data_IF_353827086235
#
_entry.id   IF_353827086235
#
_cell.length_a   1.000
_cell.length_b   1.000
_cell.length_c   1.000
_cell.angle_alpha   90.00
_cell.angle_beta   90.00
_cell.angle_gamma   90.00
#
_symmetry.space_group_name_H-M   'P 1'
#
loop_
_entity.id
_entity.type
_entity.pdbx_description
1 polymer ?
#
# COMPACT_ATOMS: atom_id res chain seq x y z
N UNK A 1 -23.09 82.86 -15.88
CA UNK A 1 -22.93 81.65 -16.52
C UNK A 1 -23.30 81.44 -17.94
N UNK A 2 -24.34 82.11 -18.18
CA UNK A 2 -25.08 81.37 -19.65
C UNK A 2 -23.57 81.56 -20.78
N UNK A 3 -22.48 82.31 -20.64
CA UNK A 3 -21.64 82.85 -21.63
C UNK A 3 -20.32 81.30 -22.02
N UNK A 4 -20.65 80.80 -20.49
CA UNK A 4 -19.54 79.70 -21.18
C UNK A 4 -20.12 78.23 -21.85
N UNK A 5 -21.30 78.45 -21.98
CA UNK A 5 -21.54 77.05 -22.63
C UNK A 5 -22.34 77.44 -24.13
N UNK A 6 -21.57 79.06 -24.58
CA UNK A 6 -21.67 79.01 -25.62
C UNK A 6 -20.42 78.83 -26.89
N UNK A 7 -19.40 78.55 -26.57
CA UNK A 7 -18.06 77.99 -26.86
C UNK A 7 -18.68 76.95 -27.66
N UNK A 8 -17.83 76.63 -29.15
CA UNK A 8 -18.03 76.17 -29.72
C UNK A 8 -17.78 74.52 -29.17
N UNK A 9 -16.35 74.51 -28.71
CA UNK A 9 -15.84 73.17 -27.97
C UNK A 9 -16.61 72.75 -27.08
N UNK A 10 -17.21 73.40 -25.65
CA UNK A 10 -17.91 73.24 -25.03
C UNK A 10 -19.17 72.46 -25.18
N UNK A 11 -20.10 73.18 -26.62
CA UNK A 11 -20.81 72.19 -26.95
C UNK A 11 -20.95 70.94 -27.60
N UNK A 12 -19.45 70.74 -28.16
CA UNK A 12 -19.59 69.57 -28.83
C UNK A 12 -18.91 68.68 -28.02
N UNK A 13 -18.51 69.15 -26.72
CA UNK A 13 -17.93 68.06 -25.91
C UNK A 13 -19.55 67.70 -24.99
N UNK A 14 -19.88 68.55 -25.03
CA UNK A 14 -21.24 68.44 -24.27
C UNK A 14 -22.13 67.47 -25.18
N UNK A 15 -22.13 67.49 -26.73
CA UNK A 15 -22.76 66.57 -27.04
C UNK A 15 -22.57 65.72 -27.31
N UNK A 16 -21.34 64.99 -27.10
CA UNK A 16 -20.49 64.15 -27.59
C UNK A 16 -20.72 63.20 -25.88
N UNK A 17 -20.60 63.63 -24.93
CA UNK A 17 -21.59 63.33 -23.53
C UNK A 17 -22.96 62.40 -23.58
N UNK A 18 -23.39 63.72 -23.83
CA UNK A 18 -24.48 63.18 -23.99
C UNK A 18 -24.96 62.27 -25.08
N UNK A 19 -24.42 62.14 -26.09
CA UNK A 19 -24.58 60.90 -26.95
C UNK A 19 -24.02 59.61 -26.65
N UNK A 20 -23.02 59.76 -25.58
CA UNK A 20 -22.41 58.73 -25.01
C UNK A 20 -22.91 58.01 -23.64
N UNK A 21 -23.98 58.75 -22.96
CA UNK A 21 -24.63 58.47 -22.01
C UNK A 21 -25.95 58.19 -22.69
N UNK A 22 -26.57 58.91 -23.32
CA UNK A 22 -27.47 57.63 -24.42
C UNK A 22 -27.67 56.48 -24.65
N UNK A 23 -26.28 56.60 -25.35
CA UNK A 23 -26.19 54.84 -26.25
C UNK A 23 -26.01 54.07 -24.99
N UNK A 24 -24.99 54.52 -23.81
CA UNK A 24 -24.63 53.70 -23.08
C UNK A 24 -26.44 53.42 -21.80
N UNK A 25 -26.91 53.95 -21.98
CA UNK A 25 -28.58 54.25 -21.14
C UNK A 25 -29.26 52.55 -21.99
N UNK A 26 -29.36 53.44 -23.36
CA UNK A 26 -29.82 52.45 -24.32
C UNK A 26 -29.14 50.48 -24.67
N UNK A 27 -27.68 50.81 -24.09
CA UNK A 27 -26.99 49.69 -24.12
C UNK A 27 -27.55 48.80 -22.69
N UNK A 28 -27.68 49.31 -21.61
CA UNK A 28 -28.07 48.90 -20.38
C UNK A 28 -29.51 48.45 -20.48
N UNK A 29 -30.39 49.12 -20.89
CA UNK A 29 -32.02 49.46 -21.72
C UNK A 29 -32.05 47.55 -22.21
N UNK A 30 -31.24 47.69 -23.26
CA UNK A 30 -31.64 46.56 -24.40
C UNK A 30 -30.90 45.50 -23.81
N UNK A 31 -29.91 45.25 -22.93
CA UNK A 31 -29.35 44.22 -21.94
C UNK A 31 -30.86 43.78 -20.85
N UNK A 32 -31.26 44.89 -19.93
CA UNK A 32 -32.11 44.72 -19.00
C UNK A 32 -33.42 43.86 -19.72
N UNK A 33 -33.86 44.50 -20.72
CA UNK A 33 -35.00 43.99 -21.50
C UNK A 33 -34.72 42.17 -22.43
N UNK A 34 -33.53 42.41 -22.57
CA UNK A 34 -32.76 41.21 -23.55
C UNK A 34 -33.05 39.72 -22.06
N UNK A 35 -32.89 40.23 -20.53
CA UNK A 35 -32.63 38.85 -19.82
C UNK A 35 -34.13 38.87 -19.46
N UNK A 36 -34.94 40.54 -19.11
CA UNK A 36 -36.08 40.54 -18.94
C UNK A 36 -36.84 39.58 -19.78
N UNK A 37 -36.81 39.69 -21.21
CA UNK A 37 -37.74 38.77 -22.25
C UNK A 37 -37.27 37.93 -22.49
N UNK A 38 -36.69 37.03 -22.08
CA UNK A 38 -35.71 36.13 -21.77
C UNK A 38 -35.22 35.43 -23.35
N UNK A 39 -34.58 36.60 -24.26
CA UNK A 39 -34.16 36.36 -25.36
C UNK A 39 -32.63 35.79 -25.79
N UNK A 40 -32.07 36.28 -23.76
CA UNK A 40 -31.18 35.55 -23.88
C UNK A 40 -30.86 33.79 -23.05
N UNK A 41 -32.10 33.31 -22.83
CA UNK A 41 -31.87 32.38 -22.50
C UNK A 41 -31.97 31.15 -23.03
N UNK A 42 -31.04 30.45 -22.86
CA UNK A 42 -30.59 29.12 -23.67
C UNK A 42 -31.35 28.02 -23.44
N UNK A 43 -32.25 27.85 -24.54
CA UNK A 43 -33.22 26.85 -24.34
C UNK A 43 -32.56 25.34 -24.10
N UNK A 44 -32.66 24.61 -22.50
CA UNK A 44 -31.89 24.27 -22.05
C UNK A 44 -31.85 22.34 -23.15
N UNK A 45 -30.85 22.09 -23.36
CA UNK A 45 -30.97 20.83 -24.08
C UNK A 45 -31.42 19.42 -23.28
N UNK A 46 -31.76 18.95 -23.95
CA UNK A 46 -32.30 17.39 -23.17
C UNK A 46 -31.56 16.51 -24.22
N UNK A 47 -31.33 15.86 -23.19
CA UNK A 47 -29.59 14.39 -23.76
C UNK A 47 -30.27 13.83 -24.18
N UNK A 48 -29.62 13.17 -25.54
CA UNK A 48 -29.39 12.38 -26.10
C UNK A 48 -29.58 10.91 -25.91
N UNK A 49 -29.26 10.13 -24.63
CA UNK A 49 -29.52 9.25 -23.72
C UNK A 49 -30.73 9.58 -22.47
N UNK A 50 -31.73 10.92 -22.99
CA UNK A 50 -32.61 10.91 -21.98
C UNK A 50 -33.63 9.61 -21.57
N UNK A 51 -33.72 9.00 -22.67
CA UNK A 51 -34.65 7.93 -22.33
C UNK A 51 -33.86 6.61 -21.43
N UNK A 52 -32.17 6.75 -21.85
CA UNK A 52 -31.41 5.81 -21.32
C UNK A 52 -31.82 5.98 -19.68
N UNK A 53 -31.43 7.89 -19.43
CA UNK A 53 -31.77 7.78 -17.56
C UNK A 53 -33.15 7.44 -17.44
N UNK A 54 -34.29 8.06 -18.08
CA UNK A 54 -35.62 7.21 -17.79
C UNK A 54 -35.66 5.86 -17.16
N UNK A 55 -35.43 5.19 -18.02
CA UNK A 55 -35.11 3.65 -18.00
C UNK A 55 -34.33 3.30 -16.24
N UNK A 56 -33.09 4.34 -16.27
CA UNK A 56 -32.15 3.64 -15.33
C UNK A 56 -33.04 4.22 -14.01
N UNK A 57 -33.87 5.45 -14.30
CA UNK A 57 -34.43 5.95 -12.85
C UNK A 57 -35.98 5.23 -12.44
N UNK A 58 -36.44 4.71 -13.55
CA UNK A 58 -37.45 3.94 -13.34
C UNK A 58 -37.47 2.10 -12.54
N UNK A 59 -36.12 1.95 -13.43
CA UNK A 59 -35.21 0.68 -12.66
C UNK A 59 -34.85 0.91 -11.29
N UNK A 60 -34.54 2.23 -10.77
CA UNK A 60 -34.08 2.26 -9.53
C UNK A 60 -35.16 3.04 -8.36
N UNK A 61 -36.37 3.16 -9.11
CA UNK A 61 -37.56 3.79 -8.38
C UNK A 61 -38.76 2.75 -8.14
N UNK A 62 -38.58 1.30 -9.24
CA UNK A 62 -40.24 0.43 -8.64
C UNK A 62 -39.42 -0.72 -7.34
N UNK A 63 -38.44 -0.01 -6.70
CA UNK A 63 -37.78 -0.85 -5.67
C UNK A 63 -38.10 -0.60 -4.09
N UNK A 64 -39.07 -0.02 -3.97
CA UNK A 64 -40.02 -0.33 -2.20
C UNK A 64 -40.41 -1.68 -1.71
N UNK A 65 -39.98 -2.69 -2.40
CA UNK A 65 -40.47 -4.02 -2.14
C UNK A 65 -39.57 -5.47 -2.94
N UNK A 66 -39.35 -5.14 -3.84
CA UNK A 66 -38.46 -6.17 -4.88
C UNK A 66 -37.29 -6.13 -5.01
N UNK A 67 -35.93 -6.46 -4.55
CA UNK A 67 -34.48 -6.11 -4.74
C UNK A 67 -34.42 -6.13 -6.43
N UNK A 68 -34.18 -5.05 -7.26
CA UNK A 68 -33.48 -5.33 -8.20
C UNK A 68 -32.15 -6.27 -8.18
N UNK A 69 -32.15 -6.74 -9.04
CA UNK A 69 -31.04 -8.15 -8.91
C UNK A 69 -29.16 -6.79 -9.17
N UNK A 70 -28.92 -6.19 -8.22
CA UNK A 70 -27.83 -5.76 -7.58
C UNK A 70 -27.05 -6.89 -7.29
N UNK A 71 -25.64 -6.88 -7.67
CA UNK A 71 -24.62 -7.73 -7.70
C UNK A 71 -25.29 -7.92 -5.97
N UNK A 72 -25.54 -9.10 -5.26
CA UNK A 72 -26.17 -9.32 -4.21
C UNK A 72 -24.62 -9.51 -3.01
N UNK A 73 -23.88 -9.80 -3.65
CA UNK A 73 -22.17 -10.08 -3.70
C UNK A 73 -21.48 -8.93 -4.21
N UNK A 74 -20.51 -8.83 -3.50
CA UNK A 74 -18.95 -8.37 -3.99
C UNK A 74 -18.24 -8.83 -4.80
N UNK A 75 -18.24 -9.64 -4.61
CA UNK A 75 -17.35 -10.92 -5.75
C UNK A 75 -18.33 -10.68 -7.38
N UNK A 76 -19.23 -10.42 -7.62
CA UNK A 76 -19.76 -10.12 -8.79
C UNK A 76 -19.25 -8.81 -9.01
N UNK A 77 -19.15 -7.49 -8.54
CA UNK A 77 -18.94 -6.24 -8.63
C UNK A 77 -17.43 -6.77 -8.61
N UNK A 78 -16.61 -7.07 -8.10
CA UNK A 78 -15.31 -7.54 -8.48
C UNK A 78 -15.21 -8.18 -10.20
N UNK A 79 -16.12 -9.17 -10.51
CA UNK A 79 -15.86 -9.67 -11.12
C UNK A 79 -16.82 -8.90 -12.80
N UNK A 80 -17.39 -7.98 -12.39
CA UNK A 80 -17.60 -6.53 -13.56
C UNK A 80 -16.44 -5.91 -13.78
N UNK A 81 -15.83 -5.13 -12.47
CA UNK A 81 -14.77 -4.36 -12.52
C UNK A 81 -13.78 -5.24 -13.50
N UNK A 82 -13.58 -6.55 -13.44
CA UNK A 82 -12.31 -7.18 -14.50
C UNK A 82 -12.54 -7.31 -15.43
N UNK A 83 -14.24 -7.44 -15.93
CA UNK A 83 -14.73 -6.87 -17.36
C UNK A 83 -14.38 -5.51 -17.88
N UNK A 84 -14.74 -5.00 -17.26
CA UNK A 84 -14.51 -3.16 -17.73
C UNK A 84 -13.16 -2.91 -17.52
N UNK A 85 -11.96 -3.43 -16.98
CA UNK A 85 -11.02 -2.95 -17.15
C UNK A 85 -10.42 -3.51 -18.95
N UNK A 86 -11.22 -4.62 -19.17
CA UNK A 86 -11.00 -4.57 -21.09
C UNK A 86 -10.95 -3.74 -21.46
N UNK A 87 -11.84 -2.63 -20.94
CA UNK A 87 -12.44 -1.88 -22.00
C UNK A 87 -12.21 -0.06 -21.92
N UNK A 88 -12.92 0.00 -20.31
CA UNK A 88 -12.20 1.18 -20.06
C UNK A 88 -11.40 1.04 -18.68
N UNK A 89 -10.34 1.10 -18.75
CA UNK A 89 -9.56 0.37 -17.44
C UNK A 89 -9.72 1.35 -16.35
N UNK A 90 -9.61 2.89 -17.05
CA UNK A 90 -9.55 4.15 -16.34
C UNK A 90 -10.61 4.17 -15.25
N UNK A 91 -12.04 3.96 -15.91
CA UNK A 91 -13.45 4.09 -15.10
C UNK A 91 -13.24 2.43 -14.47
N UNK A 92 -12.58 1.34 -14.43
CA UNK A 92 -12.54 0.69 -13.59
C UNK A 92 -12.10 0.80 -12.36
N UNK A 93 -10.38 1.10 -12.45
CA UNK A 93 -10.27 1.34 -10.92
C UNK A 93 -10.31 2.42 -10.77
N UNK A 94 -11.01 3.55 -11.07
CA UNK A 94 -12.00 4.69 -10.33
C UNK A 94 -13.55 3.86 -9.46
N UNK A 95 -14.14 2.61 -10.40
CA UNK A 95 -14.89 1.78 -9.81
C UNK A 95 -14.31 0.98 -8.06
N UNK A 96 -13.33 0.40 -9.05
CA UNK A 96 -12.58 -0.31 -7.70
C UNK A 96 -12.27 0.53 -6.44
N UNK A 97 -11.32 1.50 -6.67
CA UNK A 97 -11.50 2.16 -6.17
C UNK A 97 -12.34 3.19 -4.84
N UNK A 98 -13.51 3.34 -5.23
CA UNK A 98 -14.73 3.97 -4.60
C UNK A 98 -15.44 2.59 -3.91
N UNK A 99 -15.26 1.28 -4.62
CA UNK A 99 -15.83 0.29 -4.10
C UNK A 99 -15.14 -0.22 -2.64
N UNK A 100 -14.04 -0.31 -2.61
CA UNK A 100 -13.06 -0.53 -1.55
C UNK A 100 -13.15 0.11 -0.51
N UNK A 101 -13.52 1.60 -0.71
CA UNK A 101 -13.51 2.54 0.31
C UNK A 101 -15.33 2.20 1.01
N UNK A 102 -16.24 2.51 -0.31
CA UNK A 102 -17.74 1.86 0.33
C UNK A 102 -18.14 0.54 0.96
N UNK A 103 -17.74 -0.32 -0.12
CA UNK A 103 -18.54 -1.54 -0.06
C UNK A 103 -20.04 -1.47 -0.69
N UNK A 104 -20.30 0.19 -1.07
CA UNK A 104 -21.71 -0.17 -1.57
C UNK A 104 -21.89 -0.98 -2.36
N UNK A 105 -22.61 -1.91 -2.92
CA UNK A 105 -22.81 -2.46 -3.98
C UNK A 105 -23.99 -1.80 -4.98
N UNK A 106 -24.91 -1.19 -3.88
CA UNK A 106 -25.99 -0.63 -4.96
C UNK A 106 -24.92 0.92 -5.95
N UNK A 107 -23.97 1.61 -5.16
CA UNK A 107 -23.35 2.60 -5.98
C UNK A 107 -22.68 2.19 -6.77
N UNK A 108 -21.30 1.01 -6.66
CA UNK A 108 -20.80 0.63 -7.49
C UNK A 108 -21.44 0.20 -8.81
N UNK A 109 -23.17 -0.73 -8.81
CA UNK A 109 -23.65 -0.66 -9.93
C UNK A 109 -24.03 0.45 -10.59
N UNK A 110 -24.61 1.86 -9.92
CA UNK A 110 -24.86 2.97 -10.20
C UNK A 110 -23.53 4.07 -11.48
N UNK A 111 -22.21 3.45 -10.79
CA UNK A 111 -21.01 3.67 -11.52
C UNK A 111 -21.28 3.03 -12.48
N UNK A 112 -21.27 1.47 -12.92
CA UNK A 112 -21.07 0.63 -14.02
C UNK A 112 -22.58 1.53 -14.67
N UNK A 113 -23.76 1.55 -14.48
CA UNK A 113 -24.28 1.89 -15.34
C UNK A 113 -24.05 3.79 -15.50
N UNK A 114 -23.67 4.38 -14.96
CA UNK A 114 -23.01 6.06 -15.59
C UNK A 114 -21.96 5.56 -16.82
N UNK A 115 -21.27 4.88 -16.66
CA UNK A 115 -20.08 4.04 -17.49
C UNK A 115 -20.54 3.46 -18.66
N UNK A 116 -22.01 2.86 -18.68
CA UNK A 116 -22.59 1.66 -19.51
C UNK A 116 -23.12 2.47 -20.87
N UNK A 117 -23.75 4.32 -20.22
CA UNK A 117 -24.17 5.02 -21.18
C UNK A 117 -23.31 5.40 -22.51
N UNK A 118 -22.04 5.32 -22.40
CA UNK A 118 -21.13 5.30 -23.13
C UNK A 118 -20.76 3.66 -24.10
N UNK A 119 -20.78 2.71 -23.56
CA UNK A 119 -20.79 1.50 -23.86
C UNK A 119 -21.85 0.97 -24.76
N UNK A 120 -22.64 1.48 -24.66
CA UNK A 120 -24.10 0.82 -24.61
C UNK A 120 -24.04 0.20 -26.36
N UNK A 121 -23.24 0.67 -27.37
CA UNK A 121 -22.70 0.00 -28.54
C UNK A 121 -21.91 -0.74 -28.88
N UNK A 122 -21.46 -1.29 -27.40
CA UNK A 122 -20.12 -2.20 -27.53
C UNK A 122 -20.91 -3.74 -27.18
N UNK A 123 -21.25 -4.20 -28.27
CA UNK A 123 -22.24 -5.70 -27.55
C UNK A 123 -21.21 -6.81 -27.13
N UNK A 124 -19.88 -6.86 -27.37
CA UNK A 124 -19.12 -7.98 -26.56
C UNK A 124 -19.08 -7.68 -25.26
N UNK A 125 -18.59 -6.32 -24.85
CA UNK A 125 -18.59 -5.46 -23.54
C UNK A 125 -20.21 -6.18 -22.76
N UNK A 126 -21.30 -5.69 -23.00
CA UNK A 126 -22.21 -6.15 -23.20
C UNK A 126 -22.70 -7.36 -22.83
N UNK A 127 -22.40 -8.61 -23.49
CA UNK A 127 -22.56 -9.53 -23.13
C UNK A 127 -21.47 -10.21 -21.94
N UNK A 128 -20.48 -10.09 -21.98
CA UNK A 128 -19.36 -10.07 -21.08
C UNK A 128 -19.97 -9.11 -19.52
N UNK A 129 -19.99 -8.79 -19.98
CA UNK A 129 -20.89 -7.56 -18.27
C UNK A 129 -22.15 -8.65 -17.54
N UNK A 130 -23.04 -9.23 -18.59
CA UNK A 130 -24.42 -9.85 -18.16
C UNK A 130 -23.72 -11.38 -17.77
N UNK A 131 -23.04 -11.89 -18.38
CA UNK A 131 -21.83 -13.20 -17.66
C UNK A 131 -21.48 -13.17 -16.67
N UNK A 132 -20.74 -11.79 -16.27
CA UNK A 132 -20.35 -11.63 -14.95
C UNK A 132 -21.49 -11.53 -13.82
N UNK A 133 -22.23 -10.67 -14.59
CA UNK A 133 -23.51 -11.06 -12.89
C UNK A 133 -24.60 -12.25 -12.87
N UNK A 134 -24.11 -13.04 -13.97
CA UNK A 134 -24.50 -14.91 -13.75
C UNK A 134 -23.26 -15.45 -12.86
N UNK A 135 -22.57 -15.05 -12.16
CA UNK A 135 -21.16 -15.84 -11.49
C UNK A 135 -22.18 -16.61 -10.21
N UNK A 136 -22.04 -17.88 -10.19
CA UNK A 136 -22.55 -18.72 -9.20
C UNK A 136 -21.56 -18.38 -7.98
N UNK A 137 -22.19 -18.22 -7.19
CA UNK A 137 -20.97 -17.74 -5.72
C UNK A 137 -21.78 -19.08 -5.28
N UNK A 138 -20.44 -20.23 -4.50
CA UNK A 138 -20.69 -21.03 -4.18
C UNK A 138 -20.87 -20.24 -2.44
N UNK A 139 -21.67 -21.12 -1.87
CA UNK A 139 -22.18 -20.73 -0.18
C UNK A 139 -20.68 -21.20 0.56
N UNK A 140 -19.75 -20.58 0.59
CA UNK A 140 -18.50 -21.11 1.60
C UNK A 140 -19.45 -20.46 3.04
N UNK A 141 -18.85 -21.61 3.55
CA UNK A 141 -18.91 -21.08 5.60
C UNK A 141 -17.75 -19.45 5.48
N UNK A 142 -18.58 -18.64 5.82
CA UNK A 142 -18.07 -17.26 6.04
C UNK A 142 -16.51 -17.49 6.74
N UNK A 143 -15.50 -17.74 5.85
CA UNK A 143 -14.36 -17.37 6.15
C UNK A 143 -14.18 -16.28 6.80
N UNK A 144 -14.00 -15.45 8.29
CA UNK A 144 -13.89 -14.55 8.41
C UNK A 144 -12.24 -14.65 9.60
N UNK A 145 -11.40 -15.44 8.79
CA UNK A 145 -10.32 -15.81 9.03
C UNK A 145 -9.10 -15.63 8.23
N UNK A 146 -8.37 -15.14 8.63
CA UNK A 146 -7.12 -15.36 7.49
C UNK A 146 -6.73 -16.86 7.73
N UNK A 147 -6.13 -17.20 5.81
CA UNK A 147 -5.94 -18.45 5.39
C UNK A 147 -4.71 -18.60 6.21
N UNK A 148 -3.90 -18.10 6.18
CA UNK A 148 -2.52 -17.96 7.26
C UNK A 148 -3.26 -18.13 8.21
N UNK A 149 -2.98 -19.57 8.91
CA UNK A 149 -3.94 -19.48 10.52
C UNK A 149 -3.34 -18.51 11.69
N UNK A 150 -1.64 -18.48 11.54
CA UNK A 150 -1.11 -17.67 12.41
C UNK A 150 -1.56 -16.52 12.57
N UNK A 151 -1.58 -15.72 11.67
CA UNK A 151 -2.20 -14.66 11.56
C UNK A 151 -3.58 -14.06 12.06
N UNK A 152 -4.04 -15.37 12.80
CA UNK A 152 -5.64 -15.42 13.16
C UNK A 152 -5.67 -15.16 15.18
N UNK A 153 -4.22 -15.29 15.50
CA UNK A 153 -3.98 -15.64 16.98
C UNK A 153 -4.00 -13.77 17.35
N UNK A 154 -4.21 -13.72 18.76
CA UNK A 154 -4.33 -12.93 19.30
C UNK A 154 -2.97 -11.55 19.53
N UNK A 155 -1.50 -12.60 19.32
CA UNK A 155 -0.35 -12.20 19.14
C UNK A 155 -0.21 -11.20 18.16
N UNK A 156 -0.95 -11.37 17.02
CA UNK A 156 -0.77 -11.18 15.66
C UNK A 156 -0.82 -9.78 15.91
N UNK A 157 -2.31 -9.97 16.47
CA UNK A 157 -3.00 -8.09 16.38
C UNK A 157 -2.09 -7.36 17.29
N UNK A 158 -1.71 -8.11 18.01
CA UNK A 158 -0.67 -7.25 19.54
C UNK A 158 0.32 -6.69 18.04
N UNK A 159 0.96 -7.78 17.14
CA UNK A 159 2.37 -7.38 16.99
C UNK A 159 2.40 -6.37 15.80
N UNK A 160 0.75 -6.21 15.22
CA UNK A 160 0.46 -4.83 14.41
C UNK A 160 0.44 -3.47 14.74
N UNK A 161 0.16 -3.62 16.24
CA UNK A 161 0.15 -2.16 16.81
C UNK A 161 1.86 -1.89 17.00
N UNK A 162 2.72 -2.97 17.49
CA UNK A 162 3.74 -2.95 17.14
C UNK A 162 4.86 -2.28 16.75
N UNK A 163 4.42 -2.71 14.98
CA UNK A 163 4.87 -2.37 13.88
C UNK A 163 4.51 -1.17 13.61
N UNK A 164 3.73 -0.32 13.93
CA UNK A 164 3.49 1.00 14.18
C UNK A 164 4.92 1.82 14.69
N UNK A 165 4.63 1.66 15.78
CA UNK A 165 5.62 2.06 16.39
C UNK A 165 6.98 1.96 15.84
N UNK A 166 7.27 0.69 15.46
CA UNK A 166 8.77 -0.04 15.13
C UNK A 166 9.24 0.38 13.40
N UNK A 167 8.14 0.82 13.03
CA UNK A 167 7.85 1.35 11.48
C UNK A 167 9.35 2.65 11.11
N UNK A 168 9.33 4.12 11.82
CA UNK A 168 10.12 4.76 11.80
C UNK A 168 11.39 4.03 11.42
N UNK A 169 11.87 3.12 12.61
CA UNK A 169 12.91 2.72 12.12
C UNK A 169 13.58 1.83 11.34
N UNK A 170 12.69 1.00 11.26
CA UNK A 170 12.61 0.49 9.55
C UNK A 170 12.73 0.78 8.42
N UNK A 171 11.68 1.75 8.25
CA UNK A 171 12.08 2.52 7.45
C UNK A 171 13.41 3.32 7.04
N UNK A 172 13.83 4.08 8.23
CA UNK A 172 15.25 4.77 8.17
C UNK A 172 16.47 3.39 8.17
N UNK A 173 16.76 2.70 8.25
CA UNK A 173 17.90 1.34 8.32
C UNK A 173 17.49 0.96 7.12
N UNK A 174 16.14 0.73 6.42
CA UNK A 174 15.71 0.41 4.77
C UNK A 174 16.57 1.27 4.19
N UNK A 175 16.03 2.46 4.22
CA UNK A 175 16.53 3.96 2.97
C UNK A 175 18.28 3.79 3.35
N UNK A 176 18.76 3.43 4.43
CA UNK A 176 20.55 3.81 4.47
C UNK A 176 20.99 2.45 4.06
N UNK A 177 20.43 1.34 4.32
CA UNK A 177 21.06 -0.13 3.59
C UNK A 177 20.59 -0.08 2.18
N UNK A 178 19.55 0.31 1.56
CA UNK A 178 18.53 0.04 0.40
C UNK A 178 18.05 -1.47 0.37
N UNK A 179 17.67 -1.42 1.63
CA UNK A 179 17.22 -3.02 1.76
C UNK A 179 15.49 -2.09 2.56
N UNK A 180 14.59 -3.18 1.59
CA UNK A 180 12.94 -3.08 1.69
C UNK A 180 12.89 -3.32 3.08
N UNK A 181 12.25 -2.40 3.79
CA UNK A 181 11.81 -2.03 5.36
C UNK A 181 10.88 -3.37 5.54
N UNK A 182 10.30 -3.74 4.58
CA UNK A 182 9.23 -4.89 4.18
C UNK A 182 10.30 -6.70 4.73
N UNK A 183 10.75 -6.32 4.09
CA UNK A 183 11.60 -7.70 4.00
C UNK A 183 12.73 -7.85 4.86
N UNK A 184 13.08 -6.50 6.25
CA UNK A 184 13.61 -6.71 7.18
C UNK A 184 12.40 -7.37 8.14
N UNK A 185 11.18 -6.62 8.30
CA UNK A 185 10.14 -6.68 8.87
C UNK A 185 9.58 -8.47 8.64
N UNK A 186 10.05 -9.07 7.65
CA UNK A 186 9.28 -10.24 7.68
C UNK A 186 10.83 -11.31 8.37
N UNK A 187 11.99 -10.88 8.42
CA UNK A 187 13.00 -11.29 9.51
C UNK A 187 12.52 -11.35 10.47
N UNK A 188 11.98 -10.57 11.12
CA UNK A 188 11.16 -9.44 12.54
C UNK A 188 9.97 -10.90 12.72
N UNK A 189 9.01 -10.66 12.02
CA UNK A 189 8.06 -11.50 12.24
C UNK A 189 8.45 -12.79 12.78
N UNK A 190 8.85 -13.39 12.10
CA UNK A 190 9.28 -14.67 12.23
C UNK A 190 9.53 -15.08 13.45
N UNK A 191 10.82 -14.18 13.92
CA UNK A 191 11.67 -14.45 14.58
C UNK A 191 10.28 -14.27 16.35
N UNK A 192 10.02 -12.98 15.86
CA UNK A 192 9.02 -12.42 17.37
C UNK A 192 7.68 -13.14 17.51
N UNK A 193 7.51 -13.67 16.01
CA UNK A 193 6.10 -15.07 16.43
C UNK A 193 6.54 -16.09 17.40
N UNK A 194 7.98 -16.66 16.94
CA UNK A 194 8.54 -17.76 17.31
C UNK A 194 8.45 -17.26 19.19
N UNK A 195 8.97 -16.21 19.31
CA UNK A 195 8.99 -15.74 20.73
C UNK A 195 7.94 -15.78 22.06
N UNK A 196 7.01 -14.65 21.02
CA UNK A 196 5.14 -14.91 21.62
C UNK A 196 4.76 -16.05 21.81
N UNK A 197 4.70 -17.61 21.10
CA UNK A 197 4.00 -18.51 21.32
C UNK A 197 5.21 -19.38 22.51
N UNK A 198 6.90 -19.11 22.22
CA UNK A 198 7.85 -20.13 23.09
C UNK A 198 7.89 -19.55 24.98
N UNK A 199 7.47 -17.92 24.89
CA UNK A 199 7.56 -17.66 26.16
C UNK A 199 5.69 -17.07 26.53
N UNK A 200 4.98 -17.74 26.44
CA UNK A 200 3.33 -17.32 26.55
C UNK A 200 3.27 -16.68 27.41
N UNK A 201 3.94 -16.87 28.97
CA UNK A 201 4.33 -15.80 30.26
C UNK A 201 4.66 -14.86 30.08
N UNK A 202 5.91 -14.52 29.51
CA UNK A 202 6.30 -13.48 29.25
C UNK A 202 5.82 -12.06 28.68
N UNK A 203 5.11 -13.21 27.57
CA UNK A 203 4.24 -12.50 26.55
C UNK A 203 2.79 -11.97 27.64
N UNK A 204 1.97 -12.87 28.37
CA UNK A 204 1.04 -12.53 28.68
C UNK A 204 1.46 -11.16 30.13
N UNK A 205 2.38 -11.26 30.66
CA UNK A 205 2.81 -10.62 31.46
C UNK A 205 3.30 -8.92 31.38
N UNK A 206 3.61 -9.06 30.50
CA UNK A 206 4.71 -7.86 29.76
C UNK A 206 4.46 -7.46 28.47
N UNK A 207 4.93 -8.19 27.64
CA UNK A 207 4.71 -8.50 26.04
C UNK A 207 3.37 -7.31 25.19
N UNK A 208 2.58 -8.04 25.67
CA UNK A 208 0.85 -8.15 25.28
C UNK A 208 0.56 -6.83 25.67
N UNK A 209 0.44 -6.56 27.32
CA UNK A 209 0.06 -5.49 27.73
C UNK A 209 0.88 -3.74 27.34
N UNK A 210 2.14 -3.98 27.52
CA UNK A 210 2.88 -3.18 26.65
C UNK A 210 3.08 -2.81 25.38
N UNK A 211 2.56 -3.91 24.88
CA UNK A 211 2.68 -3.81 23.18
C UNK A 211 4.35 -3.46 22.79
N UNK A 212 5.36 -4.23 23.11
CA UNK A 212 6.70 -4.32 23.03
C UNK A 212 7.18 -5.56 22.03
N UNK A 213 8.41 -5.00 21.28
CA UNK A 213 8.83 -6.71 20.86
C UNK A 213 9.83 -7.48 22.18
N UNK A 214 10.12 -8.66 21.94
CA UNK A 214 10.96 -9.32 22.67
C UNK A 214 12.13 -9.05 22.55
N UNK A 215 13.08 -8.81 23.52
CA UNK A 215 14.74 -8.32 23.30
C UNK A 215 15.18 -9.87 23.66
N UNK A 216 16.18 -10.44 22.89
CA UNK A 216 17.19 -11.41 23.24
C UNK A 216 18.11 -10.79 23.61
N UNK A 217 19.11 -11.58 24.46
CA UNK A 217 20.43 -11.37 25.41
C UNK A 217 21.14 -12.61 25.90
N UNK A 218 20.94 -13.56 25.16
CA UNK A 218 21.14 -15.06 25.51
C UNK A 218 22.14 -15.29 23.88
N UNK A 219 21.56 -16.16 23.61
CA UNK A 219 22.09 -17.20 22.31
C UNK A 219 21.90 -16.37 21.24
N UNK A 220 20.97 -15.20 21.01
CA UNK A 220 20.80 -14.46 20.01
C UNK A 220 20.25 -13.30 20.82
N UNK A 221 20.78 -12.00 19.85
CA UNK A 221 20.47 -10.74 20.43
C UNK A 221 19.60 -10.14 19.39
N UNK A 222 19.04 -9.49 20.29
CA UNK A 222 18.10 -8.04 19.66
C UNK A 222 17.09 -8.66 19.24
N UNK A 223 15.92 -8.12 18.69
CA UNK A 223 14.48 -8.51 18.20
C UNK A 223 14.58 -9.11 17.21
N UNK A 224 15.80 -9.32 15.67
CA UNK A 224 15.52 -9.89 15.02
C UNK A 224 16.62 -11.15 15.54
N UNK A 225 16.90 -11.41 16.24
CA UNK A 225 17.58 -12.59 16.64
C UNK A 225 19.06 -13.24 16.18
N UNK A 226 20.06 -12.10 15.83
CA UNK A 226 20.79 -12.15 15.28
C UNK A 226 22.04 -12.64 16.37
N UNK A 227 22.58 -13.99 15.99
CA UNK A 227 23.56 -14.68 16.81
C UNK A 227 25.04 -13.76 17.05
N UNK A 228 25.41 -13.77 18.48
CA UNK A 228 27.19 -12.88 18.37
C UNK A 228 28.14 -12.94 17.55
N UNK A 229 28.46 -14.71 16.72
CA UNK A 229 29.29 -15.12 15.98
C UNK A 229 28.66 -14.53 14.47
N UNK A 230 27.40 -14.52 13.88
CA UNK A 230 26.70 -13.79 13.04
C UNK A 230 26.93 -12.54 12.85
N UNK A 231 26.86 -11.67 14.60
CA UNK A 231 27.37 -10.24 13.86
C UNK A 231 28.70 -9.72 13.87
N UNK A 232 29.76 -10.87 14.76
CA UNK A 232 30.98 -10.54 14.19
C UNK A 232 31.17 -10.84 12.74
N UNK A 233 30.44 -11.86 12.18
CA UNK A 233 31.08 -12.04 10.81
C UNK A 233 30.31 -11.06 9.62
N UNK A 234 29.19 -10.50 9.84
CA UNK A 234 28.94 -8.86 9.58
C UNK A 234 29.84 -7.96 9.10
N UNK A 235 30.30 -7.64 10.52
CA UNK A 235 31.40 -6.08 10.70
C UNK A 235 32.59 -6.11 9.81
N UNK A 236 32.88 -7.97 10.36
CA UNK A 236 34.07 -8.77 9.02
C UNK A 236 33.63 -8.12 7.51
N UNK A 237 32.76 -9.00 7.33
CA UNK A 237 32.43 -9.03 5.45
C UNK A 237 31.93 -6.94 5.16
N UNK A 238 31.31 -6.44 6.42
CA UNK A 238 31.03 -5.28 5.33
C UNK A 238 32.36 -4.41 4.95
N UNK A 239 33.83 -5.06 5.61
CA UNK A 239 34.96 -4.35 5.26
C UNK A 239 35.81 -5.17 4.59
N UNK A 240 35.37 -6.35 3.93
CA UNK A 240 36.37 -7.20 3.39
C UNK A 240 35.46 -7.28 1.74
N UNK A 241 36.69 -6.75 0.99
CA UNK A 241 36.10 -6.40 -0.49
C UNK A 241 36.24 -7.67 -1.30
N UNK A 242 37.35 -8.27 -0.57
CA UNK A 242 37.49 -9.67 -1.56
C UNK A 242 36.40 -11.00 -1.14
N UNK A 243 35.64 -10.50 0.24
CA UNK A 243 34.65 -11.49 0.16
C UNK A 243 33.52 -11.26 -0.56
N UNK A 244 32.78 -12.75 -0.69
CA UNK A 244 31.71 -13.05 -1.52
C UNK A 244 30.57 -12.38 -1.02
N UNK A 245 30.69 -12.58 0.34
CA UNK A 245 29.35 -11.47 1.15
C UNK A 245 29.72 -9.96 1.10
N UNK A 246 31.00 -9.40 0.65
CA UNK A 246 30.99 -7.30 0.53
C UNK A 246 29.93 -7.03 0.16
N UNK A 247 29.42 -6.05 0.62
CA UNK A 247 27.96 -5.37 0.17
C UNK A 247 28.53 -4.22 -0.42
N UNK A 248 29.60 -3.84 -0.48
CA UNK A 248 30.23 -2.36 -1.22
C UNK A 248 30.37 -2.01 -0.66
N UNK A 249 31.15 -0.34 -0.79
CA UNK A 249 32.41 0.45 -0.61
C UNK A 249 30.95 1.44 0.33
N UNK A 250 29.91 1.94 0.01
CA UNK A 250 29.50 2.85 0.72
C UNK A 250 28.72 2.34 1.88
N UNK A 251 29.21 1.10 2.01
CA UNK A 251 28.35 0.37 3.49
C UNK A 251 29.34 0.18 4.67
N UNK A 252 30.62 0.37 4.28
CA UNK A 252 31.99 -0.40 5.34
C UNK A 252 31.99 0.46 6.58
N UNK A 253 31.27 1.80 6.28
CA UNK A 253 31.45 2.65 7.78
C UNK A 253 30.02 2.41 8.27
N UNK A 254 29.18 2.07 8.03
CA UNK A 254 28.14 1.56 8.73
C UNK A 254 27.96 1.30 10.39
N UNK A 255 28.64 0.46 10.40
CA UNK A 255 28.90 -0.35 11.90
C UNK A 255 30.30 0.36 12.67
N UNK A 256 30.92 0.89 12.42
CA UNK A 256 32.20 1.14 13.15
C UNK A 256 31.98 1.34 14.51
N UNK A 257 32.68 0.76 15.10
CA UNK A 257 32.95 1.05 16.41
C UNK A 257 33.44 2.19 17.15
N UNK A 258 32.67 2.92 18.28
CA UNK A 258 32.83 3.90 18.84
C UNK A 258 34.09 3.93 19.94
N UNK A 259 33.65 2.87 20.60
CA UNK A 259 34.87 2.39 21.99
C UNK A 259 35.97 1.45 21.47
N UNK A 260 36.57 1.17 23.05
CA UNK A 260 37.63 0.25 22.45
C UNK A 260 37.12 -1.20 23.41
N UNK A 261 36.02 -0.87 23.83
CA UNK A 261 35.41 -2.81 24.38
C UNK A 261 34.46 -2.98 23.41
N UNK A 262 34.66 -3.38 21.86
CA UNK A 262 34.29 -3.64 21.05
C UNK A 262 33.09 -4.72 21.18
N UNK A 263 33.17 -5.75 21.92
CA UNK A 263 32.32 -6.66 22.56
C UNK A 263 31.36 -5.91 23.23
N UNK A 264 31.70 -5.43 24.49
CA UNK A 264 30.17 -4.79 24.94
C UNK A 264 29.37 -3.50 24.33
N UNK A 265 30.65 -2.92 22.95
CA UNK A 265 29.84 -2.01 22.29
C UNK A 265 28.50 -2.57 21.27
N UNK A 266 29.11 -3.75 21.33
CA UNK A 266 27.92 -4.92 19.71
C UNK A 266 26.93 -5.23 21.00
N UNK A 267 27.51 -5.43 21.69
CA UNK A 267 26.42 -6.51 22.65
C UNK A 267 24.89 -5.15 22.87
N UNK A 268 25.58 -3.74 23.44
CA UNK A 268 24.63 -3.05 24.12
C UNK A 268 23.63 -2.52 22.62
N UNK A 269 24.86 -2.36 21.55
CA UNK A 269 23.85 -2.08 20.24
C UNK A 269 22.57 -2.97 19.68
N UNK A 270 23.02 -4.27 19.95
CA UNK A 270 22.13 -5.59 19.82
C UNK A 270 21.22 -5.78 20.55
N UNK A 271 21.00 -5.27 21.93
CA UNK A 271 20.21 -5.71 22.83
C UNK A 271 19.84 -4.41 23.85
N UNK A 272 19.66 -3.07 22.85
CA UNK A 272 18.93 -1.89 23.32
C UNK A 272 17.44 -2.70 23.63
N UNK A 273 16.72 -2.03 24.49
CA UNK A 273 15.23 -2.04 24.79
C UNK A 273 14.66 -1.02 24.45
N UNK A 274 15.43 0.05 23.86
CA UNK A 274 14.65 1.19 23.84
C UNK A 274 14.71 1.52 22.31
N UNK A 275 15.67 1.30 21.44
CA UNK A 275 16.06 1.69 20.39
C UNK A 275 16.75 0.87 20.10
N UNK A 276 15.69 -0.10 18.86
CA UNK A 276 16.00 -1.31 18.09
C UNK A 276 16.94 -0.87 16.85
N UNK A 277 17.61 0.75 16.92
CA UNK A 277 18.10 0.26 15.14
C UNK A 277 18.92 -0.31 14.88
N UNK A 278 20.29 -0.42 15.97
CA UNK A 278 20.99 -1.44 15.10
C UNK A 278 20.81 -3.00 14.80
N UNK A 279 19.60 -3.41 16.14
CA UNK A 279 19.02 -4.70 15.48
C UNK A 279 18.58 -5.19 14.24
N UNK A 280 17.64 -3.81 13.48
CA UNK A 280 17.61 -3.56 12.14
C UNK A 280 18.31 -3.59 11.12
N UNK A 281 19.79 -2.65 11.34
CA UNK A 281 20.91 -2.37 10.90
C UNK A 281 22.07 -3.50 10.62
N UNK A 282 21.98 -4.45 11.59
CA UNK A 282 22.27 -5.68 11.93
C UNK A 282 21.64 -6.54 10.89
N UNK A 283 20.52 -6.84 10.83
CA UNK A 283 19.29 -8.01 10.17
C UNK A 283 19.45 -7.00 8.56
N UNK A 284 19.36 -6.03 8.36
CA UNK A 284 19.41 -5.54 6.59
C UNK A 284 20.96 -5.62 5.96
N UNK A 285 21.66 -5.67 7.11
CA UNK A 285 23.06 -5.96 6.30
C UNK A 285 23.16 -7.45 6.43
N UNK A 286 22.52 -8.20 6.91
CA UNK A 286 22.58 -9.60 6.67
C UNK A 286 22.33 -9.98 5.98
N UNK A 287 21.06 -9.93 5.54
CA UNK A 287 20.34 -9.61 4.25
C UNK A 287 20.86 -9.31 2.88
N UNK A 288 21.24 -7.94 2.69
CA UNK A 288 22.17 -7.40 1.77
C UNK A 288 23.37 -8.48 1.39
N UNK A 289 24.24 -9.14 2.64
CA UNK A 289 25.26 -9.23 1.99
C UNK A 289 25.05 -10.88 1.54
N UNK A 290 23.92 -11.59 1.74
CA UNK A 290 23.21 -13.18 1.56
C UNK A 290 22.78 -12.92 0.12
N UNK A 291 22.17 -11.84 -0.33
CA UNK A 291 21.81 -11.35 -1.40
C UNK A 291 22.85 -11.30 -2.57
N UNK A 292 23.37 -10.22 -2.13
CA UNK A 292 24.72 -9.94 -2.87
C UNK A 292 25.58 -11.67 -3.10
N UNK A 293 25.87 -12.29 -2.29
CA UNK A 293 26.72 -13.71 -3.05
C UNK A 293 25.94 -13.98 -3.60
N UNK A 294 24.73 -14.44 -3.50
CA UNK A 294 23.84 -15.25 -4.74
C UNK A 294 23.24 -14.73 -5.50
N UNK A 295 23.36 -13.35 -5.96
CA UNK A 295 23.29 -12.44 -7.25
C UNK A 295 24.80 -12.30 -7.84
N UNK A 296 25.71 -12.07 -7.11
CA UNK A 296 27.37 -12.77 -7.84
C UNK A 296 27.40 -13.95 -8.03
N UNK A 297 27.03 -15.01 -7.70
CA UNK A 297 27.07 -16.29 -8.08
C UNK A 297 25.58 -16.93 -8.85
N UNK A 298 25.27 -16.29 -9.45
CA UNK A 298 24.16 -16.10 -10.99
C UNK A 298 23.01 -16.64 -10.38
N UNK A 299 22.48 -16.62 -9.02
CA UNK A 299 21.47 -17.19 -8.06
C UNK A 299 20.26 -16.47 -7.15
N UNK A 300 20.14 -14.97 -8.43
CA UNK A 300 19.43 -14.34 -7.94
C UNK A 300 18.05 -14.73 -6.58
N UNK A 301 18.05 -13.92 -5.43
CA UNK A 301 17.65 -14.60 -4.73
C UNK A 301 16.72 -13.48 -4.01
N UNK A 302 16.98 -12.62 -4.77
CA UNK A 302 15.83 -10.97 -4.50
C UNK A 302 14.51 -10.77 -4.21
N UNK A 303 14.03 -11.77 -5.21
CA UNK A 303 12.55 -12.31 -4.89
C UNK A 303 12.14 -12.91 -3.96
N UNK A 304 12.79 -13.62 -3.19
CA UNK A 304 12.90 -15.23 -2.61
C UNK A 304 12.99 -14.88 -1.25
N UNK A 305 11.77 -13.95 -0.84
CA UNK A 305 12.13 -14.08 0.83
C UNK A 305 11.77 -15.08 1.98
N UNK A 306 11.88 -16.70 1.46
CA UNK A 306 11.87 -17.62 2.19
C UNK A 306 12.98 -18.03 2.20
N UNK A 307 13.74 -18.06 0.75
CA UNK A 307 15.20 -17.85 1.27
C UNK A 307 15.91 -17.73 1.89
N UNK A 308 15.97 -15.61 1.58
CA UNK A 308 16.34 -14.66 2.31
C UNK A 308 16.18 -15.70 3.93
N UNK A 309 15.09 -15.04 4.87
CA UNK A 309 14.32 -15.87 5.54
C UNK A 309 15.48 -17.23 6.11
N UNK A 310 15.53 -18.46 5.51
CA UNK A 310 16.09 -19.54 5.76
C UNK A 310 17.49 -19.32 6.00
N UNK A 311 18.14 -18.49 5.11
CA UNK A 311 19.41 -18.47 5.22
C UNK A 311 19.62 -17.19 6.52
N UNK A 312 19.30 -16.54 6.46
CA UNK A 312 19.12 -15.79 7.65
C UNK A 312 19.26 -16.42 8.57
N UNK A 313 18.48 -17.48 9.41
CA UNK A 313 18.20 -18.26 10.53
C UNK A 313 19.55 -19.12 10.30
N UNK A 314 19.81 -19.86 9.20
CA UNK A 314 20.48 -21.36 9.34
C UNK A 314 22.50 -20.57 9.46
N UNK A 315 22.72 -18.97 8.76
CA UNK A 315 23.68 -18.56 9.09
C UNK A 315 24.03 -18.34 7.52
N UNK A 316 25.58 -17.67 7.39
CA UNK A 316 26.50 -17.92 6.74
C UNK A 316 27.06 -19.10 5.47
N UNK A 317 27.73 -19.82 6.94
CA UNK A 317 28.27 -21.44 6.50
C UNK A 317 27.29 -22.10 5.63
N UNK A 318 25.83 -21.89 6.07
CA UNK A 318 24.66 -22.86 5.37
C UNK A 318 24.34 -22.13 3.76
N UNK A 319 24.77 -20.62 3.81
CA UNK A 319 24.70 -19.86 2.26
C UNK A 319 25.45 -20.32 1.23
N UNK A 320 24.83 -21.56 0.46
CA UNK A 320 25.88 -22.11 -0.85
C UNK A 320 24.93 -21.85 -1.80
N UNK A 321 24.83 -20.92 -2.94
CA UNK A 321 24.11 -20.82 -4.17
C UNK A 321 23.76 -21.66 -5.27
N UNK A 322 22.84 -21.59 -5.43
CA UNK A 322 22.44 -22.92 -6.13
C UNK A 322 21.32 -22.95 -6.65
N UNK A 323 20.82 -23.71 -8.08
CA UNK A 323 19.71 -23.12 -8.86
C UNK A 323 18.27 -23.58 -8.25
N UNK A 324 18.35 -24.54 -7.06
CA UNK A 324 17.17 -24.90 -6.59
C UNK A 324 17.59 -25.10 -5.11
N UNK A 325 17.39 -24.01 -4.51
CA UNK A 325 17.23 -23.55 -3.14
C UNK A 325 16.30 -24.20 -2.12
N UNK A 326 16.41 -24.85 -1.36
CA UNK A 326 15.32 -25.34 -0.39
C UNK A 326 14.57 -24.37 0.53
N UNK A 327 13.63 -24.05 0.82
CA UNK A 327 13.08 -23.24 2.78
C UNK A 327 13.12 -23.94 3.42
N UNK A 328 13.45 -23.31 4.36
CA UNK A 328 13.52 -24.13 5.45
C UNK A 328 13.94 -23.36 6.99
N UNK A 329 14.90 -23.73 7.71
CA UNK A 329 15.40 -23.28 9.14
C UNK A 329 14.49 -24.09 10.20
N UNK A 330 14.94 -23.42 11.36
CA UNK A 330 14.67 -23.74 12.60
C UNK A 330 12.77 -23.95 12.71
N UNK A 331 12.58 -24.95 13.27
CA UNK A 331 11.12 -25.26 13.10
C UNK A 331 10.72 -24.42 14.20
N UNK A 332 9.22 -23.84 13.57
CA UNK A 332 8.62 -22.55 14.67
C UNK A 332 6.84 -23.58 15.42
N UNK A 333 7.09 -23.68 16.32
CA UNK A 333 5.55 -24.10 16.96
C UNK A 333 5.02 -22.88 16.89
N UNK A 334 3.67 -22.68 16.41
CA UNK A 334 2.64 -21.66 16.60
C UNK A 334 1.30 -22.63 16.67
N UNK A 335 0.83 -22.46 17.99
CA UNK A 335 -0.43 -22.62 18.05
C UNK A 335 -0.64 -24.28 17.78
N UNK A 336 0.69 -25.30 18.23
CA UNK A 336 0.27 -26.54 17.80
C UNK A 336 0.86 -27.01 16.45
N UNK A 337 1.15 -26.15 15.35
CA UNK A 337 1.23 -26.60 14.37
C UNK A 337 2.83 -25.94 13.67
N UNK A 338 3.86 -26.97 12.98
CA UNK A 338 4.84 -26.55 12.67
C UNK A 338 5.07 -25.62 11.60
N UNK A 339 5.77 -25.14 11.72
CA UNK A 339 6.37 -23.84 10.83
C UNK A 339 8.01 -23.86 10.31
N UNK A 340 7.99 -23.61 9.64
CA UNK A 340 9.54 -23.28 9.21
C UNK A 340 9.92 -21.60 8.88
N UNK A 341 10.86 -21.25 9.64
CA UNK A 341 11.29 -19.84 9.84
C UNK A 341 10.96 -19.01 8.55
N UNK A 342 11.44 -20.05 7.11
CA UNK A 342 11.29 -19.12 5.60
C UNK A 342 9.95 -19.08 5.35
N UNK A 343 8.83 -20.51 5.51
CA UNK A 343 7.28 -19.88 5.86
C UNK A 343 6.50 -18.68 5.99
N UNK A 344 6.70 -18.84 7.55
CA UNK A 344 6.38 -17.56 8.04
C UNK A 344 7.13 -16.27 7.70
N UNK A 345 7.98 -16.45 7.64
CA UNK A 345 8.57 -14.96 6.45
C UNK A 345 8.07 -14.72 5.40
N UNK A 346 7.78 -15.75 4.65
CA UNK A 346 7.08 -15.38 2.88
C UNK A 346 5.35 -15.20 3.07
N UNK A 347 4.91 -15.68 4.07
CA UNK A 347 3.49 -15.76 4.02
C UNK A 347 3.30 -14.39 4.74
N UNK A 348 4.21 -13.75 5.86
CA UNK A 348 4.19 -12.39 6.31
C UNK A 348 4.16 -11.52 4.62
N UNK A 349 5.21 -11.88 4.02
CA UNK A 349 5.84 -11.04 3.09
C UNK A 349 5.08 -10.33 1.97
N UNK A 350 4.19 -11.74 1.36
CA UNK A 350 3.05 -11.31 0.69
C UNK A 350 1.88 -11.63 1.28
N UNK A 351 0.97 -11.49 2.18
CA UNK A 351 -0.10 -11.64 2.97
C UNK A 351 -0.27 -10.41 2.43
N UNK A 352 0.00 -9.25 2.00
CA UNK A 352 -0.52 -7.82 2.48
C UNK A 352 -1.02 -7.28 3.67
N UNK A 353 -0.44 -8.45 4.64
CA UNK A 353 -0.90 -7.07 6.06
C UNK A 353 0.03 -6.84 6.33
N UNK A 354 -0.50 -5.41 6.89
CA UNK A 354 0.51 -4.07 6.93
C UNK A 354 1.62 -3.68 6.05
N UNK A 355 0.58 -3.60 4.36
CA UNK A 355 1.05 -3.64 3.48
C UNK A 355 0.83 -2.07 3.54
N UNK A 356 0.00 -0.99 4.30
CA UNK A 356 -0.25 0.15 4.01
C UNK A 356 1.18 1.12 4.77
N UNK A 357 1.30 0.21 5.93
CA UNK A 357 2.60 0.39 6.64
C UNK A 357 3.74 0.29 6.18
N UNK A 358 3.82 -0.87 5.38
CA UNK A 358 5.39 -1.41 5.03
C UNK A 358 4.91 -2.05 3.66
N UNK A 359 5.14 -0.82 2.56
CA UNK A 359 4.64 -1.07 1.36
C UNK A 359 5.95 -1.87 0.41
N UNK A 360 5.28 -2.30 -0.83
CA UNK A 360 6.19 -3.14 -1.31
C UNK A 360 7.12 -2.14 -2.30
N UNK A 361 8.27 -2.38 -2.18
CA UNK A 361 9.79 -1.66 -3.13
C UNK A 361 9.42 -2.38 -4.80
N UNK A 362 9.69 -1.75 -5.46
CA UNK A 362 9.58 -1.93 -6.79
C UNK A 362 11.03 -2.77 -7.09
N UNK A 363 12.33 -2.33 -6.31
CA UNK A 363 13.10 -2.94 -6.09
C UNK A 363 14.02 -3.22 -4.71
N UNK A 364 13.44 -4.80 -4.11
CA UNK A 364 13.57 -4.95 -2.78
C UNK A 364 14.91 -4.43 -2.29
N UNK A 365 16.20 -4.64 -3.18
CA UNK A 365 18.12 -4.48 -2.91
C UNK A 365 17.90 -3.49 -3.37
N UNK A 366 18.03 -1.77 -3.34
CA UNK A 366 18.65 -1.04 -4.14
C UNK A 366 20.31 -0.33 -3.72
N UNK A 367 20.67 -0.70 -5.10
CA UNK A 367 22.59 -0.52 -5.25
C UNK A 367 23.35 0.34 -4.91
#
# INVERSE_FOLDING_TARGET
MLAFFQKKYVRITFKIILYGFAAYGFILTAAYFAVKLHLTDDPGVVDKNDRYFQEMAEKYKKNNGVKYKTPDNEAVVYNKIAVLHQYAPLNANLILHTFNKTKNVELAQRMFDAVNVHLQNNKDYLRQLEEADKLKIKSLEKFDTNLFSWMNMEEWRDYKIIMKKEYKLLDSVGRLTGVEPRLIAAMLTAEQIRLFDNNREAYKKWIGPLKILSVQSKFSWGVTGIKPETAMKIEKFIKTDTSVFYPGKKYEHLLDFRTQDIDKERFDRLTDFHNHYYSYLYAAMNIRMLVSQWKKAGYDITDRPEIIATLFNVGFEASKPKPNPRVGGSGIMIKGTRYTFGAVAYEFYYSGELADLLPYWKTRIID
#
